data_IF_893291615956
#
_entry.id   IF_893291615956
#
_cell.length_a   1.000
_cell.length_b   1.000
_cell.length_c   1.000
_cell.angle_alpha   90.00
_cell.angle_beta   90.00
_cell.angle_gamma   90.00
#
_symmetry.space_group_name_H-M   'P 1'
#
loop_
_entity.id
_entity.type
_entity.pdbx_description
1 polymer ?
#
# COMPACT_ATOMS: atom_id res chain seq x y z
N UNK A 1 -2.53 -21.35 -17.86
CA UNK A 1 -3.12 -22.20 -17.19
C UNK A 1 -4.09 -22.13 -16.27
N UNK A 2 -5.43 -22.74 -16.35
CA UNK A 2 -6.62 -22.06 -16.02
C UNK A 2 -6.37 -22.32 -13.71
N UNK A 3 -5.43 -21.38 -13.63
CA UNK A 3 -6.33 -20.57 -12.23
C UNK A 3 -7.25 -20.86 -11.68
N UNK A 4 -8.06 -21.74 -10.83
CA UNK A 4 -9.40 -20.89 -10.31
C UNK A 4 -9.10 -19.13 -10.07
N UNK A 5 -10.16 -18.35 -10.30
CA UNK A 5 -10.57 -17.02 -9.80
C UNK A 5 -10.39 -17.54 -8.20
N UNK A 6 -9.66 -16.45 -7.32
CA UNK A 6 -9.78 -16.28 -5.63
C UNK A 6 -10.55 -15.63 -5.72
N UNK A 7 -11.30 -15.68 -4.62
CA UNK A 7 -12.17 -14.18 -3.88
C UNK A 7 -11.58 -13.68 -3.60
N UNK A 8 -11.23 -12.22 -3.47
CA UNK A 8 -11.11 -11.35 -2.78
C UNK A 8 -11.14 -11.43 -1.21
N UNK A 9 -10.86 -11.36 -0.03
CA UNK A 9 -11.23 -11.53 1.28
C UNK A 9 -10.23 -10.97 1.96
N UNK A 10 -10.05 -9.48 2.83
CA UNK A 10 -9.30 -9.06 3.84
C UNK A 10 -10.17 -8.46 4.91
N UNK A 11 -9.59 -8.95 6.08
CA UNK A 11 -10.99 -8.62 7.27
C UNK A 11 -10.14 -8.34 8.60
N UNK A 12 -8.72 -8.50 8.65
CA UNK A 12 -8.19 -7.85 9.67
C UNK A 12 -6.74 -7.66 8.54
N UNK A 13 -5.94 -6.57 9.43
CA UNK A 13 -4.54 -6.68 9.33
C UNK A 13 -3.43 -7.78 9.16
N UNK A 14 -4.16 -8.90 10.04
CA UNK A 14 -3.05 -9.67 10.88
C UNK A 14 -3.02 -10.97 10.42
N UNK A 15 -4.66 -11.45 10.41
CA UNK A 15 -5.39 -12.88 9.48
C UNK A 15 -3.81 -13.56 8.71
N UNK A 16 -3.98 -15.01 8.56
CA UNK A 16 -3.18 -15.70 7.68
C UNK A 16 -3.37 -15.01 6.53
N UNK A 17 -1.97 -14.50 5.85
CA UNK A 17 -1.96 -14.00 4.24
C UNK A 17 -1.61 -15.59 3.37
N UNK A 18 -2.88 -15.62 2.58
CA UNK A 18 -3.22 -16.78 1.73
C UNK A 18 -2.56 -16.26 0.31
N UNK A 19 -3.03 -14.87 -0.17
CA UNK A 19 -2.54 -14.04 -1.39
C UNK A 19 -2.23 -13.09 -0.88
N UNK A 20 -1.22 -11.89 -2.05
CA UNK A 20 -0.69 -11.04 -1.75
C UNK A 20 -0.51 -10.15 -3.47
N UNK A 21 -0.71 -9.52 -3.54
CA UNK A 21 -0.12 -8.73 -5.15
C UNK A 21 1.25 -8.26 -4.76
N UNK A 22 2.02 -8.00 -5.50
CA UNK A 22 3.38 -7.47 -5.53
C UNK A 22 3.74 -6.96 -7.07
N UNK A 23 4.65 -6.32 -7.44
CA UNK A 23 4.85 -5.02 -8.38
C UNK A 23 6.03 -5.38 -8.22
N UNK A 24 7.26 -6.58 -8.73
CA UNK A 24 9.17 -6.78 -8.86
C UNK A 24 9.34 -5.34 -9.19
N UNK A 25 10.25 -4.37 -8.89
CA UNK A 25 10.89 -3.44 -9.44
C UNK A 25 11.92 -3.64 -10.79
N UNK A 26 11.40 -2.92 -11.64
CA UNK A 26 11.74 -2.50 -12.84
C UNK A 26 12.65 -1.43 -13.04
N UNK A 27 13.33 -1.24 -14.61
CA UNK A 27 13.87 0.22 -14.71
C UNK A 27 13.44 1.27 -15.00
N UNK A 28 11.59 1.16 -14.57
CA UNK A 28 11.03 2.01 -13.91
C UNK A 28 11.62 3.15 -12.79
N UNK A 29 12.15 2.43 -11.77
CA UNK A 29 12.65 2.58 -10.43
C UNK A 29 13.84 4.02 -10.62
N UNK A 30 14.87 3.11 -11.90
CA UNK A 30 16.73 3.99 -12.53
C UNK A 30 15.73 4.86 -13.08
N UNK A 31 15.22 4.98 -13.75
CA UNK A 31 14.14 5.70 -15.56
C UNK A 31 14.04 7.65 -14.25
N UNK A 32 15.08 7.48 -13.52
CA UNK A 32 14.27 9.09 -12.64
C UNK A 32 15.91 9.63 -12.59
N UNK A 33 15.83 10.81 -13.19
CA UNK A 33 17.19 11.78 -12.78
C UNK A 33 17.02 12.65 -11.81
N UNK A 34 18.11 13.74 -11.08
CA UNK A 34 17.84 14.42 -9.66
C UNK A 34 17.32 15.69 -9.86
N UNK A 35 16.38 15.77 -11.37
CA UNK A 35 15.82 16.91 -11.31
C UNK A 35 14.30 16.48 -11.42
N UNK A 36 14.09 15.29 -11.78
CA UNK A 36 12.35 14.53 -11.35
C UNK A 36 12.56 13.98 -10.68
N UNK A 37 13.37 13.46 -9.24
CA UNK A 37 13.12 12.61 -8.14
C UNK A 37 12.36 12.97 -7.22
N UNK A 38 12.28 14.82 -7.19
CA UNK A 38 11.21 15.18 -6.26
C UNK A 38 10.01 15.06 -6.60
N UNK A 39 9.36 15.01 -8.37
CA UNK A 39 8.41 14.92 -8.88
C UNK A 39 8.36 13.40 -8.90
N UNK A 40 8.81 12.77 -8.76
CA UNK A 40 8.56 11.24 -8.57
C UNK A 40 8.34 10.28 -6.94
N UNK A 41 8.28 11.61 -5.91
CA UNK A 41 8.24 11.41 -4.84
C UNK A 41 9.72 10.51 -3.81
N UNK A 42 10.28 11.03 -4.75
CA UNK A 42 11.49 9.55 -3.85
C UNK A 42 12.77 10.93 -3.27
N UNK A 43 12.90 10.01 -1.67
CA UNK A 43 13.81 11.25 -1.42
C UNK A 43 15.16 10.96 -2.14
N UNK A 44 15.84 10.03 -2.50
CA UNK A 44 16.76 9.94 -3.16
C UNK A 44 16.42 9.17 -4.82
N UNK A 45 17.75 8.52 -5.35
CA UNK A 45 17.92 7.90 -6.56
C UNK A 45 18.50 6.39 -6.29
N UNK A 46 17.63 5.32 -6.28
CA UNK A 46 17.83 4.06 -5.80
C UNK A 46 19.04 3.30 -6.77
N UNK A 47 19.66 2.28 -6.16
CA UNK A 47 19.94 1.46 -7.19
C UNK A 47 19.82 0.33 -7.44
N UNK A 48 19.37 0.31 -8.40
CA UNK A 48 18.28 -1.01 -8.90
C UNK A 48 18.53 -2.23 -8.83
N UNK A 49 20.05 -2.47 -8.56
CA UNK A 49 20.62 -3.98 -8.83
C UNK A 49 20.29 -4.28 -7.34
N UNK A 50 21.00 -3.23 -6.45
CA UNK A 50 20.46 -3.50 -4.75
C UNK A 50 19.21 -3.61 -4.36
N UNK A 51 18.16 -2.92 -4.62
CA UNK A 51 17.25 -2.89 -4.70
C UNK A 51 16.41 -4.14 -4.68
N UNK A 52 16.58 -4.78 -6.10
CA UNK A 52 16.25 -6.02 -6.50
C UNK A 52 16.58 -6.89 -5.09
N UNK A 53 17.50 -7.43 -4.74
CA UNK A 53 18.34 -8.08 -4.03
C UNK A 53 17.32 -8.17 -2.90
N UNK A 54 17.30 -7.07 -2.48
CA UNK A 54 16.74 -6.93 -0.90
C UNK A 54 15.05 -7.18 -1.43
N UNK A 55 14.35 -6.60 -2.39
CA UNK A 55 13.11 -6.89 -3.04
C UNK A 55 13.07 -9.05 -2.80
N UNK A 56 13.69 -9.47 -3.69
CA UNK A 56 14.02 -10.97 -3.63
C UNK A 56 13.59 -11.21 -2.24
N UNK A 57 14.55 -10.90 -1.31
CA UNK A 57 14.00 -11.39 0.07
C UNK A 57 12.72 -11.05 0.73
N UNK A 58 12.46 -10.40 0.20
CA UNK A 58 10.57 -10.26 0.53
C UNK A 58 10.20 -11.19 -0.24
N UNK A 59 9.75 -11.20 -1.58
CA UNK A 59 9.21 -12.12 -2.31
C UNK A 59 9.89 -13.57 -1.74
N UNK A 60 10.88 -13.75 -1.81
CA UNK A 60 11.32 -15.27 -0.67
C UNK A 60 10.05 -15.51 0.17
N UNK A 61 10.29 -14.36 1.23
CA UNK A 61 9.61 -15.04 2.68
C UNK A 61 7.71 -15.02 2.15
N UNK A 62 7.39 -14.35 1.05
CA UNK A 62 6.12 -13.86 0.97
C UNK A 62 5.33 -15.27 0.30
N UNK A 63 6.51 -16.41 -1.04
CA UNK A 63 6.49 -17.83 -1.91
C UNK A 63 6.36 -18.07 -0.57
N UNK A 64 6.77 -18.54 0.78
CA UNK A 64 6.90 -19.62 1.53
C UNK A 64 5.81 -19.51 2.19
N UNK A 65 5.00 -18.57 2.19
CA UNK A 65 3.87 -18.21 3.52
C UNK A 65 2.34 -17.87 2.04
N UNK A 66 2.74 -17.01 1.35
CA UNK A 66 1.28 -17.12 0.52
C UNK A 66 1.42 -17.12 -0.89
N UNK A 67 0.08 -17.03 -1.67
CA UNK A 67 0.26 -16.77 -3.18
C UNK A 67 0.47 -15.90 -3.54
N UNK A 68 2.02 -15.32 -4.70
CA UNK A 68 1.70 -14.16 -4.74
C UNK A 68 1.46 -14.16 -6.08
N UNK A 69 0.82 -12.60 -6.87
CA UNK A 69 0.85 -12.09 -7.47
C UNK A 69 1.62 -11.44 -8.16
N UNK A 70 1.95 -11.02 -9.43
CA UNK A 70 2.33 -9.56 -9.65
C UNK A 70 1.42 -9.08 -10.56
N UNK A 71 2.04 -7.52 -10.77
CA UNK A 71 0.94 -6.66 -11.50
C UNK A 71 1.25 -6.66 -12.73
N UNK A 72 2.61 -7.11 -13.41
CA UNK A 72 3.01 -6.47 -14.62
C UNK A 72 2.19 -8.33 -15.27
N UNK A 73 2.32 -9.37 -14.96
CA UNK A 73 1.95 -10.56 -15.31
C UNK A 73 0.47 -10.53 -15.68
N UNK A 74 -0.35 -9.93 -14.42
CA UNK A 74 -2.01 -9.62 -14.82
C UNK A 74 -2.17 -8.63 -15.54
N UNK A 75 -1.76 -7.26 -16.09
CA UNK A 75 -1.33 -6.28 -16.61
C UNK A 75 -1.47 -7.36 -18.11
N UNK A 76 -0.42 -7.91 -18.21
CA UNK A 76 -0.21 -8.68 -19.58
C UNK A 76 -1.07 -9.35 -19.86
N UNK A 77 -2.11 -10.38 -19.03
CA UNK A 77 -3.38 -10.82 -19.28
C UNK A 77 -4.56 -10.03 -19.47
N UNK A 78 -4.44 -8.94 -18.83
CA UNK A 78 -5.45 -8.07 -19.32
C UNK A 78 -5.54 -7.49 -20.82
N UNK A 79 -4.37 -7.15 -20.93
CA UNK A 79 -4.29 -6.81 -22.69
C UNK A 79 -3.66 -7.57 -23.71
N UNK A 80 -4.07 -8.82 -23.20
CA UNK A 80 -4.62 -9.99 -24.48
C UNK A 80 -6.01 -10.37 -24.72
N UNK A 81 -6.80 -9.38 -24.02
CA UNK A 81 -8.30 -8.88 -24.17
C UNK A 81 -8.67 -8.01 -24.89
N UNK A 82 -8.98 -8.14 -26.37
CA UNK A 82 -8.85 -6.53 -26.36
C UNK A 82 -10.24 -5.74 -26.72
N UNK A 83 -10.95 -5.89 -25.79
CA UNK A 83 -12.00 -5.10 -25.18
C UNK A 83 -11.36 -4.57 -23.95
N UNK A 84 -10.82 -5.20 -22.88
CA UNK A 84 -10.14 -4.85 -21.87
C UNK A 84 -8.80 -4.09 -22.02
N UNK A 85 -8.12 -4.42 -22.73
CA UNK A 85 -7.09 -2.99 -23.66
C UNK A 85 -7.56 -2.09 -24.49
N UNK A 86 -8.18 -1.78 -24.99
CA UNK A 86 -9.40 -0.80 -25.54
C UNK A 86 -9.62 0.39 -24.53
N UNK A 87 -10.37 -0.35 -23.18
CA UNK A 87 -11.35 0.52 -22.50
C UNK A 87 -9.90 1.26 -21.40
N UNK A 88 -8.95 0.39 -21.38
CA UNK A 88 -7.62 1.05 -20.57
C UNK A 88 -6.82 2.00 -21.27
N UNK A 89 -6.66 1.46 -22.10
CA UNK A 89 -5.66 2.43 -23.09
C UNK A 89 -6.58 3.86 -23.19
N UNK A 90 -7.73 3.73 -23.90
CA UNK A 90 -8.27 4.93 -23.89
C UNK A 90 -8.44 5.89 -22.36
N UNK A 91 -8.42 5.21 -21.05
CA UNK A 91 -8.81 5.74 -20.11
C UNK A 91 -7.46 6.71 -19.60
N UNK A 92 -6.41 5.83 -20.06
CA UNK A 92 -4.98 6.33 -19.55
C UNK A 92 -4.81 7.83 -20.70
N UNK A 93 -4.91 7.48 -21.82
CA UNK A 93 -4.81 8.32 -22.80
C UNK A 93 -5.59 9.24 -22.59
N UNK A 94 -6.72 9.77 -21.88
CA UNK A 94 -7.41 10.83 -21.55
C UNK A 94 -7.18 11.45 -20.54
N UNK A 95 -7.17 10.45 -18.99
CA UNK A 95 -6.80 10.90 -17.57
C UNK A 95 -4.98 11.74 -17.79
N UNK A 96 -4.65 10.91 -18.71
CA UNK A 96 -2.87 11.46 -18.92
C UNK A 96 -2.76 13.07 -20.17
N UNK A 97 -3.55 12.84 -20.60
CA UNK A 97 -3.67 14.00 -21.94
C UNK A 97 -2.59 13.77 -22.79
N UNK A 98 -2.64 12.27 -23.26
CA UNK A 98 -1.98 11.60 -24.40
C UNK A 98 -2.77 10.95 -25.58
N UNK A 99 -3.69 12.17 -25.88
CA UNK A 99 -4.45 11.16 -26.56
C UNK A 99 -4.13 10.70 -28.14
N UNK A 100 -2.77 11.54 -28.74
CA UNK A 100 -2.05 11.02 -29.81
C UNK A 100 -1.33 9.64 -29.91
N UNK A 101 -1.44 9.39 -29.00
CA UNK A 101 -0.32 7.49 -28.79
C UNK A 101 -0.99 7.05 -28.71
N UNK A 102 -2.70 7.01 -28.52
CA UNK A 102 -3.76 5.83 -28.58
C UNK A 102 -3.42 4.32 -29.60
N UNK A 103 -3.89 5.37 -31.08
CA UNK A 103 -3.22 4.24 -32.16
C UNK A 103 -2.38 3.70 -32.10
N UNK A 104 -1.18 3.81 -31.33
CA UNK A 104 0.61 3.43 -31.56
C UNK A 104 0.14 2.21 -30.37
N UNK A 105 -0.32 2.55 -29.09
CA UNK A 105 -0.44 1.52 -27.95
C UNK A 105 -1.14 0.73 -28.01
N UNK A 106 -2.33 0.82 -29.20
CA UNK A 106 -3.43 -0.17 -29.68
C UNK A 106 -2.47 -0.94 -30.54
N UNK A 107 -1.63 -1.21 -31.20
CA UNK A 107 -0.64 -1.58 -32.07
C UNK A 107 0.01 -2.67 -31.54
N UNK A 108 0.38 -2.60 -30.29
CA UNK A 108 1.59 -3.76 -29.57
C UNK A 108 1.15 -4.11 -29.18
N UNK A 109 2.34 -5.49 -29.13
CA UNK A 109 1.99 -6.83 -28.17
C UNK A 109 1.29 -6.58 -27.25
N UNK A 110 0.73 -7.20 -26.27
CA UNK A 110 0.14 -7.09 -24.91
C UNK A 110 1.73 -6.96 -24.15
N UNK A 111 2.80 -8.00 -23.79
CA UNK A 111 3.49 -7.71 -23.25
C UNK A 111 4.54 -6.12 -23.44
N UNK A 112 4.58 -6.00 -25.08
CA UNK A 112 5.66 -4.77 -24.78
C UNK A 112 4.64 -3.46 -24.22
N UNK A 113 3.22 -3.89 -24.78
CA UNK A 113 2.57 -2.95 -23.98
C UNK A 113 2.13 -2.54 -22.57
N UNK A 114 2.24 -3.58 -22.06
CA UNK A 114 2.62 -3.94 -20.18
C UNK A 114 3.92 -3.31 -19.94
N UNK A 115 4.74 -3.37 -20.37
CA UNK A 115 6.30 -2.93 -20.00
C UNK A 115 6.18 -1.30 -20.60
N UNK A 116 5.72 -0.25 -21.72
CA UNK A 116 5.38 0.78 -21.89
C UNK A 116 4.73 1.19 -20.80
N UNK A 117 3.61 0.70 -20.32
CA UNK A 117 2.67 1.41 -19.50
C UNK A 117 3.07 1.43 -17.98
N UNK A 118 4.41 0.90 -17.79
CA UNK A 118 4.65 0.56 -16.62
C UNK A 118 6.36 1.41 -16.56
N UNK A 119 7.15 1.02 -17.47
CA UNK A 119 8.46 1.62 -17.77
C UNK A 119 8.13 3.12 -18.35
N UNK A 120 7.69 3.41 -18.60
CA UNK A 120 7.24 4.64 -19.69
C UNK A 120 7.54 4.56 -21.12
N UNK A 121 6.83 5.51 -21.57
CA UNK A 121 7.28 5.33 -23.19
C UNK A 121 7.73 6.66 -23.63
N UNK A 122 8.81 6.62 -24.11
CA UNK A 122 9.53 8.04 -25.14
C UNK A 122 8.61 8.57 -25.74
N UNK A 123 9.12 9.93 -25.58
CA UNK A 123 8.26 10.96 -27.00
C UNK A 123 8.82 10.49 -28.27
N UNK A 124 7.82 10.66 -29.21
CA UNK A 124 7.93 10.37 -30.89
C UNK A 124 8.35 11.97 -31.41
N UNK A 125 9.49 11.88 -31.61
CA UNK A 125 10.13 13.57 -31.95
C UNK A 125 9.17 13.35 -33.64
N UNK A 126 7.97 13.54 -33.89
CA UNK A 126 7.81 13.66 -34.85
C UNK A 126 7.11 15.42 -35.55
N UNK A 127 7.31 16.33 -34.88
CA UNK A 127 7.21 17.78 -34.98
C UNK A 127 8.17 18.31 -33.83
N UNK A 128 8.21 19.68 -34.48
CA UNK A 128 9.37 20.45 -33.83
C UNK A 128 8.75 20.56 -32.10
N UNK A 129 7.65 20.75 -31.79
CA UNK A 129 7.14 20.82 -30.66
C UNK A 129 7.33 19.92 -29.90
N UNK A 130 7.42 18.41 -30.53
CA UNK A 130 7.95 17.40 -29.75
C UNK A 130 9.41 17.37 -29.53
N UNK A 131 10.30 17.84 -30.62
CA UNK A 131 11.47 18.37 -30.79
C UNK A 131 12.46 19.38 -29.41
N UNK A 132 11.77 20.04 -29.07
CA UNK A 132 11.52 21.38 -28.39
C UNK A 132 11.14 21.34 -26.89
N UNK A 133 10.41 19.91 -26.67
CA UNK A 133 10.38 19.38 -25.41
C UNK A 133 11.39 19.10 -24.19
N UNK A 134 11.02 19.83 -22.89
CA UNK A 134 12.60 19.45 -22.04
C UNK A 134 12.11 17.81 -21.66
N UNK A 135 11.28 17.11 -22.01
CA UNK A 135 10.91 15.98 -21.15
C UNK A 135 11.05 14.70 -22.13
N UNK A 136 11.43 13.93 -21.64
CA UNK A 136 12.03 12.35 -22.47
C UNK A 136 10.70 11.33 -23.03
N UNK A 137 9.96 11.29 -21.76
CA UNK A 137 8.34 10.53 -21.58
C UNK A 137 7.15 11.10 -22.30
N UNK A 138 6.44 10.76 -23.15
CA UNK A 138 5.04 10.77 -23.45
C UNK A 138 3.96 10.12 -22.45
N UNK A 139 5.10 8.78 -21.96
CA UNK A 139 3.88 8.36 -20.12
C UNK A 139 5.37 7.66 -19.80
N UNK A 140 5.33 8.78 -18.41
CA UNK A 140 6.29 8.98 -17.24
C UNK A 140 6.24 7.79 -16.73
N UNK A 141 7.62 7.01 -16.49
CA UNK A 141 7.37 5.58 -15.61
C UNK A 141 6.73 5.68 -14.31
N UNK A 142 6.32 4.26 -13.85
CA UNK A 142 5.34 4.10 -12.95
C UNK A 142 6.44 4.13 -11.42
N UNK A 143 7.09 5.10 -11.09
CA UNK A 143 8.63 5.03 -9.99
C UNK A 143 7.99 4.47 -9.11
N UNK A 144 7.01 4.18 -8.58
CA UNK A 144 5.95 4.19 -7.33
C UNK A 144 5.56 2.51 -7.46
N UNK A 145 5.47 1.92 -8.54
CA UNK A 145 4.61 1.24 -8.67
C UNK A 145 4.92 -0.13 -7.90
N UNK A 146 5.90 -0.45 -7.33
CA UNK A 146 6.47 -1.76 -6.64
C UNK A 146 5.72 -0.89 -5.02
N UNK A 147 5.63 -0.04 -4.33
CA UNK A 147 4.23 0.26 -3.77
C UNK A 147 2.76 -0.11 -3.70
N UNK A 148 2.55 -1.43 -4.34
CA UNK A 148 1.12 -1.76 -4.96
C UNK A 148 0.36 -1.55 -3.15
N UNK A 149 0.54 -1.31 -2.42
CA UNK A 149 -0.60 -0.61 -0.90
C UNK A 149 -1.35 0.29 -1.24
N UNK A 150 -0.32 1.53 -1.89
CA UNK A 150 -1.20 2.80 -2.37
C UNK A 150 -2.55 2.68 -2.89
N UNK A 151 -1.95 2.40 -4.08
CA UNK A 151 -3.28 2.38 -5.37
C UNK A 151 -4.70 1.40 -5.43
N UNK A 152 -4.71 0.86 -4.43
CA UNK A 152 -5.92 -0.01 -4.06
C UNK A 152 -5.62 -0.78 -2.63
N UNK A 153 -6.47 -1.37 -2.03
CA UNK A 153 -7.05 -1.58 -0.76
C UNK A 153 -8.03 -2.83 -1.09
N UNK A 154 -7.93 -4.11 -0.29
CA UNK A 154 -8.67 -4.68 -0.15
C UNK A 154 -9.71 -4.65 1.09
N UNK A 155 -11.00 -4.58 1.48
CA UNK A 155 -11.72 -4.69 2.40
C UNK A 155 -13.39 -5.52 1.93
N UNK A 156 -13.31 -6.48 3.35
CA UNK A 156 -13.88 -7.56 2.75
C UNK A 156 -13.50 -8.12 1.41
N UNK A 157 -14.81 -8.65 0.74
CA UNK A 157 -15.02 -8.85 -0.44
C UNK A 157 -14.80 -7.98 -1.61
N UNK A 158 -14.35 -6.37 -1.91
CA UNK A 158 -14.39 -5.74 -2.51
C UNK A 158 -12.76 -5.08 -2.57
N UNK A 159 -12.42 -4.56 -3.78
CA UNK A 159 -11.13 -4.03 -3.60
C UNK A 159 -12.08 -2.35 -3.93
N UNK A 160 -11.11 -1.49 -3.27
CA UNK A 160 -10.79 -0.30 -3.22
C UNK A 160 -9.92 0.36 -4.00
N UNK A 161 -10.11 1.52 -5.28
CA UNK A 161 -9.56 1.54 -6.29
C UNK A 161 -8.68 3.32 -5.71
N UNK A 162 -7.82 3.28 -5.16
CA UNK A 162 -7.71 4.84 -4.50
C UNK A 162 -7.33 5.82 -5.55
N UNK A 163 -7.87 6.93 -5.08
CA UNK A 163 -7.71 8.20 -5.77
C UNK A 163 -6.39 9.06 -5.07
N UNK A 164 -5.49 8.77 -5.91
CA UNK A 164 -4.07 9.33 -5.52
C UNK A 164 -4.13 10.53 -5.31
N UNK A 165 -3.36 11.20 -3.71
CA UNK A 165 -3.18 12.50 -3.89
C UNK A 165 -2.06 13.14 -4.94
N UNK A 166 -1.65 12.53 -5.64
CA UNK A 166 -0.31 13.09 -6.79
C UNK A 166 -0.69 12.23 -7.90
N UNK A 167 -1.38 13.04 -8.58
CA UNK A 167 -1.26 12.88 -10.47
C UNK A 167 -0.01 11.63 -11.04
N UNK A 168 1.04 11.78 -10.42
CA UNK A 168 2.29 10.82 -10.81
C UNK A 168 2.00 9.04 -10.37
N UNK A 169 1.42 8.99 -9.55
CA UNK A 169 0.18 7.64 -9.94
C UNK A 169 -0.94 7.20 -10.17
N UNK A 170 -1.39 8.09 -10.49
CA UNK A 170 -2.88 8.39 -11.28
C UNK A 170 -2.71 6.45 -12.05
N UNK A 171 -2.19 6.26 -13.09
CA UNK A 171 -1.90 4.82 -13.78
C UNK A 171 -1.79 3.95 -12.87
N UNK A 172 -1.42 4.00 -12.18
CA UNK A 172 -1.12 2.47 -11.10
C UNK A 172 -2.26 2.31 -10.53
N UNK A 173 -3.21 2.91 -10.51
CA UNK A 173 -4.39 2.82 -9.76
C UNK A 173 -5.51 2.51 -11.32
N UNK A 174 -5.66 3.35 -12.47
CA UNK A 174 -5.83 3.21 -14.05
C UNK A 174 -5.41 1.32 -13.82
N UNK A 175 -4.41 0.92 -13.72
CA UNK A 175 -3.77 -0.38 -14.02
C UNK A 175 -4.63 -1.22 -13.24
N UNK A 176 -5.10 -1.00 -11.74
CA UNK A 176 -5.07 -2.12 -10.53
C UNK A 176 -6.39 -2.45 -11.19
N UNK A 177 -7.47 -1.54 -11.49
CA UNK A 177 -8.90 -0.88 -11.72
C UNK A 177 -9.26 -2.26 -12.89
N UNK A 178 -8.42 -1.85 -14.31
CA UNK A 178 -8.68 -2.92 -14.89
C UNK A 178 -8.14 -4.16 -14.82
N UNK A 179 -7.18 -4.19 -14.15
CA UNK A 179 -6.82 -5.54 -12.91
C UNK A 179 -8.32 -6.16 -12.00
N UNK A 180 -8.72 -5.58 -11.48
CA UNK A 180 -9.54 -5.85 -10.77
C UNK A 180 -11.22 -6.34 -11.58
N UNK A 181 -11.54 -5.16 -12.61
CA UNK A 181 -12.46 -5.60 -12.99
C UNK A 181 -12.43 -6.27 -14.50
N UNK A 182 -11.35 -6.99 -15.07
CA UNK A 182 -11.00 -7.95 -15.62
C UNK A 182 -11.84 -9.23 -15.76
N UNK A 183 -12.49 -9.66 -14.38
CA UNK A 183 -12.62 -11.09 -13.91
C UNK A 183 -12.03 -12.36 -14.43
N UNK A 184 -10.50 -11.86 -14.16
CA UNK A 184 -9.92 -13.09 -15.24
C UNK A 184 -9.40 -13.62 -14.22
N UNK A 185 -8.35 -13.30 -12.94
CA UNK A 185 -7.61 -13.62 -11.99
C UNK A 185 -8.85 -13.68 -10.65
N UNK A 186 -9.46 -12.76 -10.27
CA UNK A 186 -10.26 -12.07 -8.83
C UNK A 186 -11.83 -11.77 -9.26
N UNK A 187 -12.31 -12.49 -8.04
CA UNK A 187 -14.09 -12.64 -7.83
C UNK A 187 -13.56 -10.98 -6.78
N UNK A 188 -14.17 -9.98 -7.46
CA UNK A 188 -14.35 -9.06 -6.20
C UNK A 188 -15.35 -7.98 -6.91
N UNK A 189 -16.16 -7.08 -6.11
CA UNK A 189 -16.97 -5.86 -6.56
C UNK A 189 -15.55 -4.79 -6.32
N UNK A 190 -15.93 -4.43 -7.29
CA UNK A 190 -14.55 -2.85 -7.55
C UNK A 190 -15.62 -1.38 -7.34
N UNK A 191 -15.23 -0.86 -6.00
CA UNK A 191 -14.79 0.39 -5.55
C UNK A 191 -14.04 1.48 -6.23
N UNK A 192 -14.65 2.18 -7.05
CA UNK A 192 -13.72 2.99 -7.80
C UNK A 192 -13.82 4.38 -7.28
N UNK A 193 -13.09 4.74 -6.67
CA UNK A 193 -12.75 6.04 -6.10
C UNK A 193 -13.09 7.43 -7.21
N UNK A 194 -12.43 7.08 -8.43
CA UNK A 194 -12.03 8.11 -9.34
C UNK A 194 -13.47 8.18 -9.93
N UNK A 195 -14.35 7.19 -10.03
CA UNK A 195 -15.78 7.48 -10.98
C UNK A 195 -16.97 7.85 -9.72
N UNK A 196 -16.92 7.67 -8.21
CA UNK A 196 -17.02 7.91 -7.39
C UNK A 196 -17.39 9.62 -6.87
N UNK A 197 -16.11 10.02 -7.40
CA UNK A 197 -15.92 11.49 -7.28
C UNK A 197 -15.27 12.29 -8.35
N UNK A 198 -16.29 12.24 -9.46
CA UNK A 198 -16.07 12.46 -10.76
C UNK A 198 -16.08 14.09 -10.92
N UNK A 199 -16.73 15.09 -9.79
CA UNK A 199 -17.45 16.31 -9.68
C UNK A 199 -16.63 16.78 -8.42
N UNK A 200 -15.76 16.14 -7.89
CA UNK A 200 -15.02 16.21 -6.59
C UNK A 200 -13.59 16.27 -6.58
N UNK A 201 -12.94 17.34 -6.91
CA UNK A 201 -11.07 17.18 -6.87
C UNK A 201 -9.89 16.94 -5.02
N UNK A 202 -11.20 17.13 -4.15
CA UNK A 202 -11.00 17.41 -2.80
C UNK A 202 -10.98 15.98 -2.32
N UNK A 203 -11.82 15.04 -3.26
CA UNK A 203 -11.83 13.74 -2.68
C UNK A 203 -10.20 13.22 -3.08
N UNK A 204 -9.65 12.95 -2.03
CA UNK A 204 -7.97 11.69 -1.79
C UNK A 204 -8.47 11.10 -0.69
N UNK A 205 -7.90 9.24 -1.36
CA UNK A 205 -7.71 8.47 -0.73
C UNK A 205 -6.77 7.48 -0.86
N UNK A 206 -5.65 7.20 -0.19
CA UNK A 206 -4.39 6.29 -0.41
C UNK A 206 -4.35 5.25 0.54
N UNK A 207 -3.86 3.94 -0.26
CA UNK A 207 -4.19 2.36 1.05
C UNK A 207 -3.38 2.29 2.12
N UNK A 208 -2.02 3.01 2.13
CA UNK A 208 -0.99 3.15 3.21
C UNK A 208 -2.27 3.71 4.47
N UNK A 209 -2.79 4.81 4.08
CA UNK A 209 -4.50 5.26 5.87
C UNK A 209 -5.08 4.16 5.82
N UNK A 210 -5.34 3.21 4.95
CA UNK A 210 -6.60 2.17 5.53
C UNK A 210 -6.18 0.94 5.73
N UNK A 211 -6.56 0.93 7.09
CA UNK A 211 -6.17 -0.76 7.85
C UNK A 211 -7.78 -0.86 8.66
N UNK A 212 -7.51 -2.21 8.08
CA UNK A 212 -8.84 -3.31 8.71
C UNK A 212 -8.64 -3.82 9.97
N UNK A 213 -9.05 -3.32 11.02
CA UNK A 213 -8.65 -3.89 12.16
C UNK A 213 -9.38 -5.13 12.53
N UNK A 214 -10.62 -4.85 12.20
CA UNK A 214 -12.01 -6.49 12.29
C UNK A 214 -12.91 -5.72 11.17
N UNK A 215 -13.51 -6.62 10.81
CA UNK A 215 -14.31 -6.56 9.89
C UNK A 215 -15.56 -5.35 10.17
N UNK A 216 -15.95 -5.29 11.24
CA UNK A 216 -16.31 -4.20 11.42
C UNK A 216 -15.60 -2.88 12.09
N UNK A 217 -14.67 -2.77 11.99
CA UNK A 217 -13.78 -1.95 12.01
C UNK A 217 -12.38 -1.68 11.18
N UNK A 218 -12.53 -0.04 10.75
CA UNK A 218 -11.56 0.15 9.97
C UNK A 218 -10.92 1.56 10.67
N UNK A 219 -9.68 1.37 10.82
CA UNK A 219 -8.78 2.79 11.28
C UNK A 219 -7.89 2.94 9.78
N UNK A 220 -8.10 4.45 10.20
CA UNK A 220 -8.29 5.41 8.54
C UNK A 220 -7.18 6.25 9.21
N UNK A 221 -6.40 6.80 8.41
CA UNK A 221 -5.29 8.27 8.31
C UNK A 221 -6.06 9.32 7.69
N UNK A 222 -6.02 10.63 8.25
CA UNK A 222 -6.49 11.45 7.49
C UNK A 222 -4.92 12.81 7.64
N UNK A 223 -4.62 13.45 6.24
CA UNK A 223 -3.59 14.01 6.29
C UNK A 223 -3.36 14.46 4.96
N UNK A 224 -2.72 14.79 4.35
CA UNK A 224 -1.86 15.18 2.83
C UNK A 224 -2.21 14.01 1.83
N UNK A 225 -2.64 12.93 2.13
CA UNK A 225 -2.65 11.94 1.09
C UNK A 225 -4.26 11.40 1.29
N UNK A 226 -4.73 11.62 2.52
CA UNK A 226 -6.16 10.95 2.59
C UNK A 226 -6.91 12.27 3.19
N UNK A 227 -8.12 12.88 2.31
CA UNK A 227 -8.56 13.84 2.82
C UNK A 227 -9.95 13.36 3.66
N UNK A 228 -10.67 14.05 4.24
CA UNK A 228 -12.13 13.85 5.31
C UNK A 228 -13.00 13.86 3.80
N UNK A 229 -12.57 14.13 3.03
CA UNK A 229 -14.12 13.98 1.73
C UNK A 229 -14.00 12.15 1.30
N UNK A 230 -12.46 12.16 1.38
CA UNK A 230 -12.40 10.28 0.81
C UNK A 230 -12.52 9.40 1.86
N UNK A 231 -12.83 9.93 3.18
CA UNK A 231 -12.98 8.94 4.04
C UNK A 231 -14.60 9.11 4.27
N UNK A 232 -14.99 10.04 4.05
CA UNK A 232 -16.62 9.91 3.87
C UNK A 232 -17.07 9.31 2.49
N UNK A 233 -16.55 9.27 1.59
CA UNK A 233 -16.96 8.29 0.27
C UNK A 233 -16.95 7.23 1.11
N UNK A 234 -15.52 6.61 1.78
CA UNK A 234 -15.23 5.17 1.84
C UNK A 234 -16.47 4.81 2.94
N UNK A 235 -16.78 5.74 4.01
CA UNK A 235 -17.32 5.27 4.93
C UNK A 235 -18.61 5.33 4.32
N UNK A 236 -19.53 5.56 3.11
CA UNK A 236 -20.78 5.57 2.54
C UNK A 236 -20.54 4.09 1.69
N UNK A 237 -19.58 3.46 1.12
CA UNK A 237 -19.11 2.11 1.15
C UNK A 237 -19.35 1.47 2.10
N UNK A 238 -18.84 1.45 2.92
CA UNK A 238 -18.36 0.71 4.16
C UNK A 238 -20.06 0.24 4.56
N UNK A 239 -20.31 1.28 4.64
CA UNK A 239 -22.02 1.20 5.35
C UNK A 239 -22.78 0.03 4.44
N UNK A 240 -22.25 -0.10 3.55
CA UNK A 240 -23.59 -1.08 2.81
C UNK A 240 -23.05 -2.61 2.45
N UNK A 241 -21.83 -2.34 3.30
CA UNK A 241 -20.75 -4.25 3.40
C UNK A 241 -21.51 -5.00 4.54
N UNK A 242 -22.27 -5.32 4.91
CA UNK A 242 -22.89 -6.88 5.63
C UNK A 242 -23.63 -6.26 6.70
N UNK A 243 -24.09 -6.13 7.98
CA UNK A 243 -25.28 -5.66 8.50
C UNK A 243 -24.79 -5.87 10.35
N UNK A 244 -25.32 -4.75 11.10
CA UNK A 244 -24.87 -4.55 12.01
C UNK A 244 -24.04 -3.26 12.71
N UNK A 245 -23.37 -2.90 13.73
CA UNK A 245 -22.68 -2.09 14.26
C UNK A 245 -21.39 -2.13 13.52
N UNK A 246 -20.64 -0.39 13.18
CA UNK A 246 -19.74 -0.78 12.50
C UNK A 246 -19.03 0.17 13.38
N UNK A 247 -17.25 0.35 13.00
CA UNK A 247 -16.70 1.64 13.85
C UNK A 247 -16.17 2.34 12.50
N UNK A 248 -15.31 3.35 12.36
CA UNK A 248 -14.34 3.91 11.97
C UNK A 248 -13.64 4.75 12.73
N UNK A 249 -12.40 4.86 12.72
CA UNK A 249 -11.15 5.44 13.81
C UNK A 249 -10.61 6.18 12.92
N UNK A 250 -10.38 7.38 12.95
CA UNK A 250 -9.72 8.47 12.40
C UNK A 250 -8.85 8.90 13.18
N UNK A 251 -7.36 8.86 12.73
CA UNK A 251 -5.61 9.67 12.82
C UNK A 251 -5.65 10.72 12.15
N UNK A 252 -5.41 11.87 12.77
CA UNK A 252 -5.14 12.80 11.65
C UNK A 252 -3.88 12.67 12.14
N UNK A 253 -2.92 13.13 11.00
CA UNK A 253 -1.39 13.13 10.34
C UNK A 253 -0.99 14.80 10.17
N UNK A 254 0.24 14.66 10.77
CA UNK A 254 1.15 15.97 9.91
C UNK A 254 1.28 15.98 9.08
N UNK A 255 1.46 17.48 8.48
CA UNK A 255 1.47 17.55 6.88
C UNK A 255 3.10 17.80 6.40
N UNK A 256 4.07 17.26 7.58
CA UNK A 256 5.21 17.00 7.79
C UNK A 256 6.04 16.44 8.90
N UNK A 257 7.14 15.95 9.37
CA UNK A 257 7.85 15.41 7.63
C UNK A 257 7.68 14.55 6.64
N UNK A 258 8.39 14.65 5.12
CA UNK A 258 8.09 13.58 4.47
C UNK A 258 7.20 12.42 5.18
N UNK A 259 8.09 11.45 5.78
CA UNK A 259 7.96 10.16 6.33
C UNK A 259 6.48 10.24 6.88
N UNK A 260 5.92 11.13 7.08
CA UNK A 260 4.42 11.03 7.73
C UNK A 260 3.46 10.93 6.83
N UNK A 261 3.74 10.07 5.17
CA UNK A 261 2.65 10.10 4.56
C UNK A 261 1.61 9.52 4.51
N UNK A 262 1.75 8.64 5.20
CA UNK A 262 0.29 7.47 5.55
C UNK A 262 0.83 7.17 7.37
N UNK A 263 -0.37 6.36 7.35
CA UNK A 263 -1.13 5.94 9.02
C UNK A 263 -0.26 4.48 9.20
N UNK A 264 0.03 3.86 7.98
CA UNK A 264 0.61 2.51 8.09
C UNK A 264 2.13 2.89 8.45
N UNK A 265 2.96 4.33 8.62
CA UNK A 265 4.17 4.79 8.64
C UNK A 265 4.67 4.47 9.90
N UNK A 266 3.40 4.98 10.90
CA UNK A 266 3.23 5.54 12.40
C UNK A 266 2.65 4.10 13.58
N UNK A 267 1.68 3.57 12.58
CA UNK A 267 0.68 2.52 13.15
C UNK A 267 0.54 1.51 12.48
N UNK A 268 1.08 0.34 12.60
CA UNK A 268 0.77 -1.18 12.15
C UNK A 268 0.59 -2.34 13.08
N UNK A 269 -0.59 -3.20 13.27
CA UNK A 269 -1.12 -4.18 13.69
C UNK A 269 0.42 -5.42 13.66
N UNK A 270 0.41 -5.99 14.30
CA UNK A 270 1.71 -7.38 14.60
C UNK A 270 0.85 -8.45 14.54
N UNK A 271 -0.11 -8.59 15.70
CA UNK A 271 -0.42 -9.53 16.17
C UNK A 271 -2.15 -9.17 16.37
N UNK A 272 -2.85 -10.24 16.91
CA UNK A 272 -4.64 -9.78 17.72
C UNK A 272 -4.88 -9.08 18.30
N UNK A 273 -3.60 -8.65 19.49
CA UNK A 273 -4.15 -7.71 20.23
C UNK A 273 -2.59 -6.93 20.60
N UNK A 274 -1.54 -6.46 19.48
CA UNK A 274 -0.20 -5.71 19.53
C UNK A 274 -0.08 -4.98 18.45
N UNK A 275 0.23 -3.83 18.86
CA UNK A 275 0.59 -2.77 16.98
C UNK A 275 2.08 -2.11 17.92
N UNK A 276 2.86 -2.36 16.67
CA UNK A 276 3.93 -1.28 16.86
C UNK A 276 3.83 0.07 16.57
N UNK A 277 3.88 0.80 16.88
CA UNK A 277 3.42 2.72 17.28
C UNK A 277 4.35 3.74 17.53
N UNK A 278 4.39 4.22 16.56
CA UNK A 278 5.28 6.07 16.58
C UNK A 278 4.41 6.57 17.55
N UNK A 279 5.40 6.37 19.46
CA UNK A 279 4.88 6.94 20.19
C UNK A 279 4.46 8.43 20.59
N UNK A 280 5.25 9.46 19.21
CA UNK A 280 5.41 10.83 20.14
C UNK A 280 3.58 11.15 19.25
N UNK A 281 3.63 10.17 18.45
CA UNK A 281 2.04 11.00 17.39
C UNK A 281 0.87 9.74 17.98
N UNK A 282 1.07 9.27 18.28
CA UNK A 282 -0.07 8.13 18.85
C UNK A 282 -0.33 7.80 19.98
N UNK A 283 0.55 8.07 21.56
CA UNK A 283 0.62 7.65 22.44
C UNK A 283 0.54 8.64 23.12
N UNK A 284 1.14 10.21 23.14
CA UNK A 284 0.95 11.29 23.30
C UNK A 284 -0.26 11.84 22.95
N UNK A 285 -0.09 13.30 23.91
CA UNK A 285 -0.85 14.41 23.65
C UNK A 285 -0.03 15.27 22.38
N UNK A 286 -0.52 14.71 21.68
CA UNK A 286 -0.33 15.72 20.23
C UNK A 286 -1.32 16.85 19.61
N UNK A 287 -0.88 17.57 18.74
CA UNK A 287 -2.28 18.91 18.01
C UNK A 287 -3.38 17.15 17.11
N UNK A 288 -2.92 16.22 16.97
CA UNK A 288 -3.13 16.23 15.92
C UNK A 288 -4.99 15.15 16.69
N UNK A 289 -5.83 15.00 16.44
CA UNK A 289 -7.12 14.74 16.73
C UNK A 289 -7.29 13.58 16.02
N UNK A 290 -7.59 12.19 17.11
CA UNK A 290 -8.72 10.87 16.83
C UNK A 290 -10.21 11.31 17.07
N UNK A 291 -10.55 10.69 16.00
CA UNK A 291 -11.98 10.54 15.98
C UNK A 291 -12.55 9.46 15.78
N UNK A 292 -13.78 9.23 16.25
CA UNK A 292 -14.61 7.69 16.54
C UNK A 292 -15.85 8.23 15.57
N UNK A 293 -16.05 7.37 14.61
CA UNK A 293 -16.91 7.45 13.95
C UNK A 293 -17.80 5.72 14.58
N UNK A 294 -19.40 6.31 14.85
CA UNK A 294 -20.05 4.64 15.05
C UNK A 294 -20.68 4.88 13.66
N UNK A 295 -21.10 3.66 13.15
CA UNK A 295 -22.20 3.32 11.59
C UNK A 295 -23.22 2.33 13.19
N UNK A 296 -24.60 2.62 12.41
CA UNK A 296 -25.62 1.96 12.94
C UNK A 296 -26.95 2.04 11.54
N UNK A 297 -27.00 0.25 11.30
CA UNK A 297 -28.30 0.30 10.32
C UNK A 297 -27.47 1.11 9.01
N UNK A 298 -26.64 1.02 8.52
CA UNK A 298 -25.64 1.54 7.30
C UNK A 298 -25.82 3.13 7.11
N UNK A 299 -26.05 4.04 8.59
CA UNK A 299 -25.63 5.26 8.52
C UNK A 299 -24.51 5.68 9.89
N UNK A 300 -23.94 6.89 9.26
CA UNK A 300 -22.98 7.02 10.96
C UNK A 300 -24.57 8.14 11.67
N UNK A 301 -23.89 7.15 12.96
CA UNK A 301 -24.68 7.82 14.06
C UNK A 301 -24.19 8.73 14.96
N UNK A 302 -22.96 8.80 15.02
CA UNK A 302 -22.38 9.75 15.78
C UNK A 302 -21.03 9.84 15.13
N UNK A 303 -20.69 10.96 15.52
CA UNK A 303 -18.66 11.38 14.89
C UNK A 303 -18.56 11.88 16.90
N UNK A 304 -17.89 11.60 17.23
CA UNK A 304 -16.90 12.26 18.34
C UNK A 304 -15.39 12.54 18.31
N UNK A 305 -14.65 13.25 18.96
CA UNK A 305 -13.27 13.29 19.56
C UNK A 305 -13.26 11.92 20.23
N UNK A 306 -11.66 11.42 20.27
CA UNK A 306 -11.27 10.43 21.36
C UNK A 306 -9.91 10.84 21.89
N UNK A 307 -9.67 10.06 22.83
CA UNK A 307 -8.25 10.10 23.49
C UNK A 307 -7.31 9.90 22.36
N UNK A 308 -7.00 8.53 21.91
CA UNK A 308 -6.33 7.68 21.24
C UNK A 308 -7.32 7.08 20.38
N UNK A 309 -6.30 6.03 19.18
CA UNK A 309 -6.55 5.11 18.72
C UNK A 309 -6.99 3.69 19.94
N UNK A 310 -6.03 3.18 20.63
CA UNK A 310 -6.17 2.23 22.11
C UNK A 310 -6.92 2.31 22.87
N UNK A 311 -7.34 3.26 23.11
CA UNK A 311 -8.78 4.12 23.98
C UNK A 311 -10.05 3.58 23.37
N UNK A 312 -10.15 4.03 21.84
CA UNK A 312 -11.68 3.15 21.38
C UNK A 312 -11.66 1.61 20.94
N UNK A 313 -10.36 1.28 20.83
CA UNK A 313 -10.28 -0.16 20.68
C UNK A 313 -10.72 -0.57 21.52
N UNK A 314 -9.82 -0.54 22.76
CA UNK A 314 -10.18 -1.64 24.30
C UNK A 314 -11.59 -1.31 24.41
N UNK A 315 -12.57 0.15 24.01
CA UNK A 315 -14.15 0.05 23.56
C UNK A 315 -14.45 -0.90 23.15
N UNK A 316 -14.13 -1.09 22.38
CA UNK A 316 -14.56 -1.82 21.00
C UNK A 316 -13.84 -3.65 21.19
N UNK A 317 -13.83 -3.76 22.20
CA UNK A 317 -13.25 -5.31 22.77
C UNK A 317 -11.47 -5.58 22.15
N UNK A 318 -11.16 -4.89 21.69
CA UNK A 318 -9.02 -5.14 21.23
C UNK A 318 -8.93 -4.37 22.10
N UNK A 319 -7.75 -4.91 23.18
CA UNK A 319 -7.07 -4.32 24.14
C UNK A 319 -5.63 -4.54 23.30
N UNK A 320 -5.22 -3.38 22.85
CA UNK A 320 -4.01 -3.28 22.23
C UNK A 320 -2.87 -2.87 23.09
N UNK A 321 -1.60 -3.96 23.11
CA UNK A 321 -0.30 -3.47 23.71
C UNK A 321 0.53 -3.01 22.64
N UNK A 322 0.91 -1.80 23.04
CA UNK A 322 1.70 -0.91 21.87
C UNK A 322 3.18 -1.76 22.23
N UNK A 323 4.10 -1.55 21.27
CA UNK A 323 5.83 -1.58 21.04
C UNK A 323 5.62 -0.17 20.48
N UNK A 324 7.05 0.23 21.09
CA UNK A 324 7.34 1.66 20.90
C UNK A 324 8.00 1.51 19.42
N UNK A 325 8.34 1.76 18.22
CA UNK A 325 8.86 2.21 17.21
C UNK A 325 10.24 2.89 17.55
N UNK A 326 11.29 2.32 17.58
CA UNK A 326 12.75 3.44 17.69
C UNK A 326 12.95 2.72 19.70
N UNK A 327 11.97 1.93 20.31
CA UNK A 327 12.06 1.81 21.30
C UNK A 327 11.79 2.54 22.58
N UNK A 328 12.02 2.84 23.70
CA UNK A 328 11.63 3.34 25.32
C UNK A 328 12.20 4.19 25.43
N UNK A 329 13.64 4.24 25.06
CA UNK A 329 14.78 4.54 25.96
C UNK A 329 15.34 6.26 25.53
N UNK A 330 15.37 6.86 23.87
CA UNK A 330 15.54 7.98 23.31
C UNK A 330 14.32 8.42 22.38
N UNK A 331 14.09 9.37 22.10
CA UNK A 331 12.89 9.84 21.03
C UNK A 331 14.12 10.16 19.75
N UNK A 332 15.01 10.54 19.74
CA UNK A 332 16.28 10.29 18.84
C UNK A 332 16.06 9.06 18.14
N UNK A 333 16.14 7.88 18.19
CA UNK A 333 16.47 6.75 18.04
C UNK A 333 14.44 6.23 16.94
N UNK A 334 13.73 6.88 18.04
CA UNK A 334 12.14 6.94 17.59
C UNK A 334 11.99 7.62 16.39
N UNK A 335 12.46 9.09 16.00
CA UNK A 335 12.27 9.68 14.93
C UNK A 335 13.18 9.23 14.02
N UNK A 336 14.79 8.60 14.11
CA UNK A 336 15.29 8.01 12.98
C UNK A 336 14.66 6.34 12.47
N UNK A 337 14.66 5.64 13.00
CA UNK A 337 13.91 4.25 12.69
C UNK A 337 12.49 4.68 11.99
N UNK A 338 11.66 5.62 12.83
CA UNK A 338 10.11 6.14 12.22
C UNK A 338 10.49 6.70 10.67
N UNK A 339 11.60 7.35 10.49
CA UNK A 339 11.63 8.12 8.85
C UNK A 339 12.43 6.57 8.18
N UNK A 340 12.91 5.51 8.69
CA UNK A 340 13.35 4.36 7.82
C UNK A 340 12.14 3.29 8.02
N UNK A 341 10.44 3.63 7.69
CA UNK A 341 10.33 2.59 8.20
C UNK A 341 9.87 1.81 8.62
N UNK A 342 10.54 2.34 10.44
CA UNK A 342 10.37 1.20 11.22
C UNK A 342 8.95 1.10 12.04
N UNK A 343 8.25 1.78 11.68
CA UNK A 343 6.25 1.33 12.07
C UNK A 343 5.97 0.60 11.09
N UNK A 344 6.65 0.29 9.96
CA UNK A 344 5.37 -0.31 8.67
C UNK A 344 5.76 -1.89 8.38
N UNK A 345 5.19 -2.53 9.04
CA UNK A 345 5.32 -3.89 9.19
C UNK A 345 4.63 -4.46 8.32
N UNK A 346 4.39 -5.58 7.65
CA UNK A 346 3.72 -6.48 7.49
C UNK A 346 3.47 -8.04 7.90
N UNK A 347 2.03 -7.97 8.73
CA UNK A 347 1.63 -9.37 9.13
C UNK A 347 1.52 -10.59 7.96
N UNK A 348 2.13 -11.72 7.93
CA UNK A 348 1.95 -13.04 7.41
C UNK A 348 0.92 -13.54 7.93
N UNK A 349 0.81 -13.62 9.36
CA UNK A 349 0.14 -14.28 10.10
C UNK A 349 0.19 -13.53 11.66
N UNK A 350 -0.81 -13.93 12.59
CA UNK A 350 -0.83 -12.92 13.93
C UNK A 350 0.29 -13.39 14.44
N UNK A 351 1.20 -12.69 14.93
CA UNK A 351 2.22 -12.48 15.59
C UNK A 351 3.42 -12.76 14.50
N UNK A 352 3.22 -12.66 13.15
CA UNK A 352 4.60 -12.82 12.49
C UNK A 352 4.57 -12.16 11.59
N UNK A 353 6.09 -11.18 11.68
CA UNK A 353 5.70 -9.68 10.80
C UNK A 353 6.88 -9.93 10.11
N UNK A 354 6.88 -8.75 8.94
CA UNK A 354 8.16 -8.67 8.10
C UNK A 354 8.86 -7.66 8.05
N UNK A 355 9.98 -7.13 8.26
CA UNK A 355 10.36 -5.41 8.73
C UNK A 355 11.50 -5.65 8.15
N UNK A 356 12.35 -4.43 8.10
CA UNK A 356 13.80 -4.02 7.60
C UNK A 356 14.66 -4.41 8.73
N UNK A 357 16.07 -5.36 8.49
CA UNK A 357 17.23 -5.43 9.47
C UNK A 357 17.48 -4.18 9.85
N UNK A 358 17.31 -2.85 9.22
CA UNK A 358 18.24 -1.41 9.63
C UNK A 358 17.60 -1.20 11.03
N UNK A 359 16.34 -1.05 11.61
CA UNK A 359 15.59 -0.53 12.47
C UNK A 359 16.04 -1.39 13.89
N UNK A 360 17.33 -1.65 14.31
CA UNK A 360 17.79 -1.95 15.29
C UNK A 360 17.04 -2.04 16.91
N UNK A 361 16.63 -0.91 16.86
CA UNK A 361 16.25 -0.52 18.32
C UNK A 361 14.67 -0.71 18.48
N UNK A 362 13.85 -0.42 17.16
CA UNK A 362 12.59 -1.50 17.19
C UNK A 362 12.59 -2.85 17.16
N UNK A 363 13.80 -3.68 16.63
CA UNK A 363 13.66 -4.88 16.03
C UNK A 363 13.76 -5.42 18.23
N UNK A 364 15.30 -4.91 19.08
CA UNK A 364 15.41 -4.96 20.03
C UNK A 364 14.10 -4.70 21.00
N UNK A 365 13.39 -4.03 20.96
CA UNK A 365 11.75 -3.77 21.80
C UNK A 365 11.30 -4.56 21.20
N UNK A 366 11.15 -5.11 19.84
CA UNK A 366 10.26 -6.46 19.91
C UNK A 366 10.69 -7.90 19.96
N UNK A 367 11.78 -8.06 20.44
CA UNK A 367 12.76 -9.20 21.16
C UNK A 367 12.10 -9.02 22.47
N UNK A 368 12.48 -7.88 23.02
CA UNK A 368 11.73 -7.80 24.97
C UNK A 368 10.65 -7.98 25.16
N UNK A 369 10.09 -7.59 23.96
CA UNK A 369 8.50 -8.30 23.69
C UNK A 369 7.79 -9.56 23.43
N UNK A 370 8.77 -10.59 23.08
CA UNK A 370 8.89 -11.64 22.78
C UNK A 370 8.60 -12.40 21.36
N UNK A 371 9.52 -11.62 20.45
CA UNK A 371 9.50 -11.78 19.10
C UNK A 371 10.92 -12.30 19.15
N UNK A 372 11.24 -13.75 18.34
CA UNK A 372 12.32 -14.18 17.86
C UNK A 372 12.72 -13.18 16.36
N UNK A 373 14.00 -12.84 16.40
CA UNK A 373 14.42 -12.37 15.34
C UNK A 373 15.00 -12.86 14.26
N UNK A 374 14.50 -13.52 13.36
CA UNK A 374 15.01 -14.27 12.30
C UNK A 374 15.52 -13.58 10.68
N UNK A 375 16.16 -14.30 10.13
CA UNK A 375 16.57 -13.57 8.86
C UNK A 375 15.62 -14.26 8.13
N UNK A 376 15.45 -13.29 6.70
CA UNK A 376 14.81 -13.73 5.48
C UNK A 376 15.50 -14.98 5.06
N UNK A 377 16.73 -14.90 4.42
CA UNK A 377 17.51 -15.87 4.24
C UNK A 377 17.28 -17.29 5.24
N UNK A 378 17.40 -17.40 6.41
CA UNK A 378 17.14 -18.27 6.99
C UNK A 378 15.32 -19.09 7.03
N UNK A 379 14.35 -18.13 6.58
CA UNK A 379 13.15 -18.90 5.98
C UNK A 379 13.12 -19.21 4.69
N UNK A 380 14.18 -18.81 3.66
CA UNK A 380 14.10 -18.41 2.53
C UNK A 380 14.80 -20.19 2.08
N UNK A 381 15.67 -20.50 2.81
CA UNK A 381 16.58 -21.51 2.99
C UNK A 381 16.17 -22.74 3.97
N UNK A 382 15.18 -22.47 4.54
CA UNK A 382 14.36 -23.43 5.28
C UNK A 382 15.33 -24.12 6.36
N UNK A 383 16.33 -22.89 6.86
CA UNK A 383 16.57 -23.21 8.32
C UNK A 383 16.10 -23.11 9.37
N UNK A 384 14.69 -22.22 9.20
CA UNK A 384 13.70 -22.03 10.05
C UNK A 384 12.20 -22.04 9.20
N UNK A 385 11.37 -22.55 9.96
CA UNK A 385 9.94 -22.61 9.89
C UNK A 385 8.93 -22.42 10.04
N UNK A 386 8.72 -21.57 9.36
CA UNK A 386 7.32 -20.60 9.72
C UNK A 386 6.32 -21.12 9.97
N UNK A 387 6.10 -22.45 9.63
CA UNK A 387 5.18 -23.64 10.70
C UNK A 387 6.07 -24.22 11.66
N UNK A 388 5.35 -23.55 13.16
CA UNK A 388 5.93 -23.99 14.43
C UNK A 388 6.37 -22.72 15.49
N UNK A 389 7.03 -22.20 14.09
CA UNK A 389 7.75 -20.67 15.27
C UNK A 389 6.15 -19.71 15.69
N UNK A 390 6.70 -19.00 17.12
CA UNK A 390 5.88 -18.45 17.95
C UNK A 390 5.69 -17.01 17.28
N UNK A 391 5.40 -16.18 17.86
CA UNK A 391 6.13 -14.77 17.52
C UNK A 391 7.54 -14.74 16.78
N UNK A 392 7.83 -13.26 15.65
CA UNK A 392 8.88 -13.55 14.98
C UNK A 392 8.86 -12.47 13.70
N UNK A 393 9.87 -11.55 13.98
CA UNK A 393 10.21 -10.72 13.07
C UNK A 393 10.93 -11.34 12.05
N UNK A 394 10.69 -11.51 10.77
CA UNK A 394 11.76 -11.68 9.34
C UNK A 394 12.15 -10.34 8.74
N UNK A 395 13.20 -10.37 9.22
CA UNK A 395 14.32 -9.13 8.49
C UNK A 395 14.90 -9.07 7.19
N UNK A 396 14.55 -8.68 6.28
CA UNK A 396 14.87 -7.98 4.85
C UNK A 396 16.18 -7.06 5.04
N UNK A 397 17.27 -7.23 3.94
CA UNK A 397 17.88 -5.61 4.19
C UNK A 397 16.89 -5.08 3.84
N UNK A 398 17.81 -3.16 3.40
CA UNK A 398 16.80 -2.61 3.80
C UNK A 398 17.93 -1.30 3.52
N UNK A 399 19.10 -1.17 2.33
CA UNK A 399 19.92 0.07 1.90
C UNK A 399 19.32 1.05 1.04
N UNK A 400 18.27 -0.39 0.29
CA UNK A 400 17.51 1.08 -0.71
C UNK A 400 16.59 1.12 -0.95
N UNK A 401 15.60 -0.22 -0.46
CA UNK A 401 14.35 0.37 -0.71
C UNK A 401 13.53 1.12 0.63
N UNK A 402 14.07 1.34 1.22
CA UNK A 402 13.64 2.15 2.54
C UNK A 402 13.80 3.67 1.66
N UNK A 403 14.67 4.04 1.32
CA UNK A 403 14.83 5.94 0.16
C UNK A 403 13.69 5.52 -0.08
N UNK A 404 12.76 4.97 -0.86
CA UNK A 404 11.67 5.16 -1.82
C UNK A 404 10.19 5.41 -0.63
N UNK A 405 10.82 5.58 0.54
CA UNK A 405 9.86 6.14 1.74
C UNK A 405 8.97 5.11 2.13
N UNK A 406 8.91 3.78 2.04
CA UNK A 406 8.23 2.82 2.38
C UNK A 406 8.80 1.44 3.24
N UNK A 407 7.82 0.42 4.00
CA UNK A 407 8.41 -0.72 4.14
C UNK A 407 7.63 -1.64 3.64
N UNK A 408 8.07 -2.88 4.41
CA UNK A 408 7.02 -4.51 3.75
C UNK A 408 5.53 -4.21 3.58
N UNK A 409 5.19 -2.93 4.10
CA UNK A 409 3.42 -3.47 4.45
C UNK A 409 3.27 -2.29 3.17
N UNK A 410 4.06 -1.41 2.60
CA UNK A 410 4.10 -0.47 1.51
C UNK A 410 4.35 -1.19 0.47
N UNK A 411 5.07 -2.03 -0.07
CA UNK A 411 5.49 -2.84 -1.07
C UNK A 411 4.61 -3.84 -1.62
N UNK A 412 3.16 -4.09 -0.54
CA UNK A 412 2.28 -5.62 -0.32
C UNK A 412 0.89 -5.04 -0.58
N UNK A 413 -0.21 -5.64 -1.17
CA UNK A 413 -1.37 -5.16 -1.21
C UNK A 413 -1.91 -6.95 -0.97
N UNK A 414 -2.71 -7.29 0.08
CA UNK A 414 -3.39 -8.48 0.63
C UNK A 414 -4.49 -8.50 -0.16
N UNK A 415 -4.30 -9.90 -1.00
CA UNK A 415 -5.65 -10.14 -1.90
C UNK A 415 -6.58 -11.14 -0.86
N UNK A 416 -5.89 -11.62 0.02
CA UNK A 416 -6.61 -12.74 1.19
C UNK A 416 -6.02 -12.90 2.07
N UNK A 417 -7.22 -12.95 3.00
CA UNK A 417 -6.05 -13.28 4.60
C UNK A 417 -7.29 -14.04 5.32
N UNK A 418 -7.14 -15.10 5.94
CA UNK A 418 -7.69 -16.21 6.73
C UNK A 418 -7.72 -15.94 8.18
#
# INVERSE_FOLDING_TARGET
MNSSKITLNVQSEVGKLDAVLTHYPGPEVENMTPRNAQRALYSDILNLSIARKEYDQLLGVLRKSSKVYEVSDLLTDVLKRDDLKENLIRNICEMEQVKGYTDYLMNLPASLLSKFLIEGLPIQINTLTDFLRDEYYALQPLYNFYFTRDPSVVIGNKALICKMANGVRLRESLILDAIFKSDLAFSTKVINSYDLSRNNSEVKIEGGDVLVIREDILLIGNGSRTSAQGIDMLVKEFCKIGTGGKHVIIQQLPESPESFIHLDMVFTMLDTNTAMVYKPLILESSPYQTVHMEIDNGKVVKISSASNILSVTSKLGIEIEPIVCGGKADEWDQEREQWHSGANFLAIAPGKVISYARNIHTLEELNKNGYEIVTASDIIEERSHLDGMGKCVITIEGSELPRGGGGPRCMTMPLLRS
#
